data_IF_133946534697
#
_entry.id   IF_133946534697
#
_cell.length_a   1.000
_cell.length_b   1.000
_cell.length_c   1.000
_cell.angle_alpha   90.00
_cell.angle_beta   90.00
_cell.angle_gamma   90.00
#
_symmetry.space_group_name_H-M   'P 1'
#
loop_
_entity.id
_entity.type
_entity.pdbx_description
1 polymer ?
#
# COMPACT_ATOMS: atom_id res chain seq x y z
N UNK A 1 14.25 -13.47 14.28
CA UNK A 1 13.14 -13.32 14.95
C UNK A 1 12.38 -12.34 14.07
N UNK A 2 10.57 -12.66 13.72
CA UNK A 2 10.31 -10.78 13.46
C UNK A 2 9.94 -10.08 14.19
N UNK A 3 10.10 -9.02 13.87
CA UNK A 3 9.89 -7.62 15.10
C UNK A 3 8.79 -7.35 14.49
N UNK A 4 7.61 -7.46 15.10
CA UNK A 4 6.56 -6.77 14.87
C UNK A 4 6.16 -5.51 15.12
N UNK A 5 4.76 -4.97 15.97
CA UNK A 5 4.54 -4.02 16.36
C UNK A 5 4.70 -4.27 18.00
N UNK A 6 4.79 -3.31 18.68
CA UNK A 6 4.86 -3.85 20.07
C UNK A 6 3.26 -3.12 20.72
N UNK A 7 3.39 -3.84 22.06
CA UNK A 7 2.21 -3.65 22.99
C UNK A 7 1.43 -2.32 23.01
N UNK A 8 2.60 -1.24 22.75
CA UNK A 8 1.53 -0.02 22.32
C UNK A 8 1.12 0.58 21.27
N UNK A 9 2.19 -0.16 20.20
CA UNK A 9 1.49 -0.04 18.91
C UNK A 9 0.53 -0.46 18.32
N UNK A 10 0.41 -2.07 18.89
CA UNK A 10 -0.92 -2.53 18.87
C UNK A 10 -2.09 -2.08 19.28
N UNK A 11 -2.14 -0.82 20.85
CA UNK A 11 -3.22 -0.73 21.57
C UNK A 11 -3.74 0.75 21.08
N UNK A 12 -2.19 1.20 19.69
CA UNK A 12 -2.88 2.50 19.24
C UNK A 12 -3.71 2.13 17.55
N UNK A 13 -2.87 0.93 16.80
CA UNK A 13 -3.81 0.26 16.18
C UNK A 13 -5.59 0.32 16.80
N UNK A 14 -5.69 -0.62 17.64
CA UNK A 14 -7.16 -0.46 18.38
C UNK A 14 -7.90 0.87 18.42
N UNK A 15 -7.23 1.77 18.26
CA UNK A 15 -7.94 3.46 18.57
C UNK A 15 -8.23 3.79 17.14
N UNK A 16 -7.08 3.67 16.59
CA UNK A 16 -7.27 4.25 14.93
C UNK A 16 -7.72 3.63 13.66
N UNK A 17 -8.24 2.38 13.98
CA UNK A 17 -8.68 1.14 12.82
C UNK A 17 -10.31 0.93 13.82
N UNK A 18 -11.53 0.70 12.74
CA UNK A 18 -12.59 -0.11 13.31
C UNK A 18 -12.11 -1.09 12.84
N UNK A 19 -12.18 -2.00 14.27
CA UNK A 19 -11.84 -3.58 14.03
C UNK A 19 -12.74 -4.68 14.48
N UNK A 20 -14.63 -4.06 14.42
CA UNK A 20 -15.80 -4.73 14.51
C UNK A 20 -15.89 -5.48 13.31
N UNK A 21 -17.05 -6.68 13.88
CA UNK A 21 -17.36 -8.06 12.69
C UNK A 21 -17.06 -7.60 11.14
N UNK A 22 -15.71 -8.25 10.43
CA UNK A 22 -15.26 -8.29 9.10
C UNK A 22 -16.02 -9.59 7.68
N UNK A 23 -15.05 -9.41 7.00
CA UNK A 23 -15.15 -9.90 5.96
C UNK A 23 -14.55 -11.43 5.97
N UNK A 24 -15.42 -12.83 5.75
CA UNK A 24 -15.30 -13.79 5.56
C UNK A 24 -14.39 -14.08 4.91
N UNK A 25 -13.74 -13.44 3.90
CA UNK A 25 -12.42 -14.24 3.31
C UNK A 25 -11.46 -13.35 3.47
N UNK A 26 -10.26 -13.51 3.43
CA UNK A 26 -8.67 -12.71 3.87
C UNK A 26 -8.22 -12.43 2.61
N UNK A 27 -8.34 -10.59 2.25
CA UNK A 27 -7.70 -10.16 1.43
C UNK A 27 -6.56 -8.95 1.63
N UNK A 28 -5.42 -8.97 1.02
CA UNK A 28 -4.76 -7.85 1.18
C UNK A 28 -4.44 -7.25 0.14
N UNK A 29 -4.69 -5.77 0.14
CA UNK A 29 -4.47 -5.00 -1.20
C UNK A 29 -3.40 -4.63 -0.81
N UNK A 30 -2.48 -4.30 -2.11
CA UNK A 30 -1.14 -3.75 -2.10
C UNK A 30 -0.90 -2.60 -3.27
N UNK A 31 -0.98 -0.99 -3.26
CA UNK A 31 -0.73 -0.65 -4.04
C UNK A 31 0.28 0.13 -3.78
N UNK A 32 1.38 -0.70 -4.99
CA UNK A 32 2.62 -0.05 -4.94
C UNK A 32 2.86 0.68 -6.25
N UNK A 33 4.27 1.00 -6.17
CA UNK A 33 4.58 2.43 -7.27
C UNK A 33 5.51 3.10 -6.53
N UNK A 34 6.59 3.82 -7.54
CA UNK A 34 7.06 5.07 -7.64
C UNK A 34 6.64 6.08 -6.48
N UNK A 35 7.56 7.01 -5.80
CA UNK A 35 6.91 8.58 -5.52
C UNK A 35 5.98 9.15 -6.48
N UNK A 36 4.81 9.48 -6.14
CA UNK A 36 4.18 10.63 -7.23
C UNK A 36 3.52 9.67 -7.80
N UNK A 37 3.49 8.14 -8.05
CA UNK A 37 2.68 7.82 -9.02
C UNK A 37 1.04 7.65 -8.57
N UNK A 38 0.40 8.53 -7.99
CA UNK A 38 -0.97 8.23 -7.60
C UNK A 38 -1.28 7.00 -6.41
N UNK A 39 -0.11 7.07 -5.98
CA UNK A 39 -1.04 5.36 -4.77
C UNK A 39 -1.64 5.97 -3.72
N UNK A 40 -1.79 7.00 -2.97
CA UNK A 40 -2.69 7.51 -2.21
C UNK A 40 -3.97 7.60 -2.59
N UNK A 41 -4.10 8.23 -3.93
CA UNK A 41 -5.20 9.01 -4.65
C UNK A 41 -6.32 7.41 -4.77
N UNK A 42 -5.27 6.70 -5.68
CA UNK A 42 -5.45 5.71 -6.11
C UNK A 42 -7.03 4.74 -4.82
N UNK A 43 -5.86 4.38 -3.69
CA UNK A 43 -6.21 3.87 -2.72
C UNK A 43 -7.32 4.70 -1.57
N UNK A 44 -7.41 5.84 -1.21
CA UNK A 44 -8.65 6.38 -1.08
C UNK A 44 -10.07 6.47 -1.70
N UNK A 45 -9.69 6.52 -2.92
CA UNK A 45 -10.80 6.35 -3.62
C UNK A 45 -11.34 4.98 -3.69
N UNK A 46 -10.28 3.76 -3.95
CA UNK A 46 -10.81 2.07 -3.53
C UNK A 46 -11.04 2.52 -2.72
N UNK A 47 -10.67 2.57 -1.16
CA UNK A 47 -11.36 2.16 -0.12
C UNK A 47 -13.01 2.63 -0.05
N UNK A 48 -13.20 4.14 -0.43
CA UNK A 48 -14.77 4.74 -0.61
C UNK A 48 -15.50 3.75 -1.76
N UNK A 49 -14.79 2.89 -2.17
CA UNK A 49 -15.44 2.30 -3.42
C UNK A 49 -16.00 0.79 -2.65
N UNK A 50 -14.81 0.73 -2.06
CA UNK A 50 -14.95 -0.79 -1.62
C UNK A 50 -16.11 -0.96 -0.20
N UNK A 51 -15.97 0.33 0.66
CA UNK A 51 -16.82 0.86 1.67
C UNK A 51 -18.71 0.59 1.19
N UNK A 52 -18.43 1.41 0.17
CA UNK A 52 -19.61 1.88 -0.42
C UNK A 52 -20.45 0.05 -1.10
N UNK A 53 -19.63 -0.97 -1.22
CA UNK A 53 -19.86 -2.13 -1.59
C UNK A 53 -19.98 -2.80 -0.58
N UNK A 54 -20.47 -2.60 0.47
CA UNK A 54 -20.50 -3.33 2.30
C UNK A 54 -19.13 -3.80 2.46
N UNK A 55 -17.96 -4.01 2.06
CA UNK A 55 -16.65 -4.59 2.61
C UNK A 55 -16.43 -3.27 3.57
N UNK A 56 -15.17 -4.36 4.84
CA UNK A 56 -14.45 -3.46 5.40
C UNK A 56 -13.37 -3.56 5.08
N UNK A 57 -13.17 -1.98 5.09
CA UNK A 57 -11.53 -1.51 4.37
C UNK A 57 -10.62 -0.54 5.32
N UNK A 58 -9.51 -0.86 5.65
CA UNK A 58 -8.69 0.70 6.19
C UNK A 58 -7.48 0.58 5.12
N UNK A 59 -6.87 1.78 4.84
CA UNK A 59 -5.66 2.16 4.16
C UNK A 59 -5.15 2.26 5.23
N UNK A 60 -4.24 1.62 4.65
CA UNK A 60 -2.46 1.29 5.26
C UNK A 60 -1.80 2.34 4.88
N UNK A 61 -1.95 3.54 5.58
CA UNK A 61 -0.78 4.42 3.91
C UNK A 61 0.73 4.66 5.30
N UNK A 62 1.64 5.71 4.67
CA UNK A 62 2.75 6.12 5.04
C UNK A 62 2.11 6.76 6.55
N UNK A 63 1.61 7.72 6.30
CA UNK A 63 1.08 8.42 7.85
C UNK A 63 0.39 8.15 8.32
N UNK A 64 -0.53 6.64 8.22
CA UNK A 64 -1.41 6.05 9.35
C UNK A 64 -0.37 5.26 9.89
N UNK A 65 0.45 4.64 9.58
CA UNK A 65 1.57 3.86 10.08
C UNK A 65 2.15 4.69 10.44
N UNK A 66 2.93 6.17 10.38
CA UNK A 66 3.85 6.90 11.17
C UNK A 66 3.05 7.16 12.27
N UNK A 67 1.75 7.53 12.62
CA UNK A 67 0.90 8.16 13.25
C UNK A 67 0.95 6.96 14.62
N UNK A 68 1.06 5.66 14.43
CA UNK A 68 0.98 4.44 15.18
C UNK A 68 2.65 4.09 15.85
N UNK A 69 3.75 4.19 15.02
CA UNK A 69 4.71 3.87 15.53
C UNK A 69 5.32 4.52 15.94
N UNK A 70 5.77 4.66 17.30
CA UNK A 70 6.66 5.16 18.36
C UNK A 70 8.11 5.54 17.84
N UNK A 71 8.72 6.62 18.42
CA UNK A 71 10.07 6.70 17.93
C UNK A 71 10.23 7.57 16.21
N UNK A 72 11.68 8.14 16.13
CA UNK A 72 12.03 8.30 14.59
C UNK A 72 12.61 7.86 14.11
N UNK A 73 11.73 7.28 12.63
CA UNK A 73 12.21 6.21 11.88
C UNK A 73 13.05 6.74 10.41
N UNK A 74 14.67 6.62 10.40
CA UNK A 74 14.92 7.03 9.62
C UNK A 74 14.65 6.48 7.89
N UNK A 75 15.43 7.28 6.98
CA UNK A 75 15.12 6.75 5.88
C UNK A 75 15.98 5.87 5.28
N UNK A 76 16.96 5.20 5.52
CA UNK A 76 18.19 4.28 5.21
C UNK A 76 17.66 2.95 4.98
N UNK A 77 17.86 2.14 3.84
CA UNK A 77 17.26 0.74 3.54
C UNK A 77 17.11 0.08 4.82
N UNK A 78 17.70 -0.44 5.98
CA UNK A 78 17.19 -1.20 7.20
C UNK A 78 16.05 -0.55 7.73
N UNK A 79 16.07 1.30 8.07
CA UNK A 79 15.20 1.67 8.91
C UNK A 79 13.32 1.62 8.17
N UNK A 80 14.06 1.22 6.52
CA UNK A 80 12.52 1.37 5.56
C UNK A 80 11.91 -0.56 6.21
N UNK A 81 12.93 -1.36 5.82
CA UNK A 81 12.81 -2.69 6.02
C UNK A 81 11.86 -3.02 7.31
N UNK A 82 12.68 -2.18 8.51
CA UNK A 82 12.01 -1.82 9.89
C UNK A 82 10.56 -1.72 10.17
N UNK A 83 10.38 -0.37 9.45
CA UNK A 83 9.06 0.06 9.23
C UNK A 83 8.04 -1.34 8.57
N UNK A 84 8.93 -1.07 7.33
CA UNK A 84 8.14 -2.17 6.30
C UNK A 84 7.75 -3.52 7.21
N UNK A 85 8.24 -4.05 7.91
CA UNK A 85 8.01 -5.15 8.53
C UNK A 85 6.54 -4.93 9.96
N UNK A 86 6.47 -3.59 10.13
CA UNK A 86 5.66 -2.96 11.14
C UNK A 86 4.17 -2.93 10.09
N UNK A 87 3.96 -2.73 8.91
CA UNK A 87 3.19 -2.85 7.83
C UNK A 87 2.63 -3.78 7.69
N UNK A 88 3.55 -5.07 8.27
CA UNK A 88 2.92 -6.19 7.18
C UNK A 88 2.27 -7.00 8.84
N UNK A 89 2.95 -6.82 9.73
CA UNK A 89 2.29 -7.28 10.99
C UNK A 89 0.79 -6.00 11.51
N UNK A 90 0.56 -4.99 10.79
CA UNK A 90 -0.54 -4.19 11.00
C UNK A 90 -1.76 -4.93 10.06
N UNK A 91 -1.24 -5.52 8.84
CA UNK A 91 -2.00 -6.08 7.95
C UNK A 91 -2.45 -7.16 8.39
N UNK A 92 -1.33 -7.86 9.24
CA UNK A 92 -1.43 -9.28 10.18
C UNK A 92 -3.22 -9.42 10.54
N UNK A 93 -3.33 -7.74 11.77
CA UNK A 93 -3.34 -7.57 12.92
C UNK A 93 -5.09 -7.71 12.29
N UNK A 94 -5.34 -6.61 10.92
CA UNK A 94 -6.54 -6.06 10.14
C UNK A 94 -7.29 -7.62 9.56
N UNK A 95 -6.40 -8.02 8.84
CA UNK A 95 -6.73 -9.66 8.39
C UNK A 95 -7.39 -10.30 9.21
N UNK A 96 -7.06 -10.33 10.35
CA UNK A 96 -6.91 -11.10 11.49
C UNK A 96 -8.42 -10.92 12.15
N UNK A 97 -9.10 -9.69 11.85
CA UNK A 97 -10.46 -9.07 12.27
C UNK A 97 -11.24 -9.15 11.28
N UNK A 98 -11.17 -10.05 9.95
CA UNK A 98 -11.87 -9.64 8.90
C UNK A 98 -11.59 -8.15 7.98
N UNK A 99 -10.65 -7.49 8.39
CA UNK A 99 -10.59 -5.99 7.85
C UNK A 99 -9.68 -6.30 6.76
N UNK A 100 -10.15 -5.96 5.39
CA UNK A 100 -9.22 -5.61 3.98
C UNK A 100 -8.10 -4.20 4.42
N UNK A 101 -6.82 -4.63 4.23
CA UNK A 101 -5.88 -4.22 4.59
C UNK A 101 -5.66 -3.40 3.37
N UNK A 102 -5.63 -2.17 2.50
CA UNK A 102 -5.51 -1.53 1.60
C UNK A 102 -4.56 -0.95 2.06
N UNK A 103 -2.59 -1.17 1.59
CA UNK A 103 -1.84 -0.81 1.74
C UNK A 103 -1.41 0.34 0.51
N UNK A 104 -0.95 1.39 0.61
CA UNK A 104 0.11 2.16 0.00
C UNK A 104 1.29 2.57 0.01
N UNK A 105 2.13 1.98 -0.52
CA UNK A 105 3.57 2.50 -0.38
C UNK A 105 4.34 2.05 -1.45
N UNK A 106 5.43 2.49 -1.39
CA UNK A 106 6.98 2.47 -2.50
C UNK A 106 6.90 0.98 -2.57
N UNK A 107 7.10 -0.14 -2.33
CA UNK A 107 6.97 -1.45 -2.48
C UNK A 107 7.96 -1.56 -3.50
N UNK A 108 9.68 -0.95 -3.62
CA UNK A 108 10.74 -0.75 -4.57
C UNK A 108 11.91 -1.42 -4.69
N UNK A 109 11.68 -2.27 -2.91
CA UNK A 109 12.60 -3.57 -3.18
C UNK A 109 11.59 -4.79 -3.42
N UNK A 110 12.30 -5.92 -4.21
CA UNK A 110 11.56 -7.25 -4.04
C UNK A 110 11.41 -7.74 -2.58
N UNK A 111 12.75 -8.26 -1.99
CA UNK A 111 12.71 -8.43 -0.75
C UNK A 111 11.40 -8.36 0.02
N UNK A 112 10.67 -6.51 -0.40
CA UNK A 112 10.03 -5.94 0.67
C UNK A 112 8.70 -7.18 0.27
N UNK A 113 8.10 -7.15 -1.30
CA UNK A 113 7.20 -8.04 -1.44
C UNK A 113 7.32 -9.73 -1.66
N UNK A 114 8.39 -10.06 -1.41
CA UNK A 114 8.31 -11.30 -0.37
C UNK A 114 8.03 -11.03 0.55
N UNK A 115 8.15 -10.75 1.53
CA UNK A 115 8.41 -10.61 2.59
C UNK A 115 5.97 -10.50 2.92
N UNK A 116 5.74 -9.78 1.77
CA UNK A 116 4.71 -9.61 2.09
C UNK A 116 3.39 -11.03 1.95
N UNK A 117 3.89 -11.66 0.53
CA UNK A 117 3.64 -12.90 -0.03
C UNK A 117 3.95 -14.18 1.28
N UNK A 118 5.40 -14.08 1.34
CA UNK A 118 5.47 -14.85 2.61
C UNK A 118 4.01 -14.95 4.10
N UNK A 119 3.78 -13.39 4.65
CA UNK A 119 3.41 -13.09 5.91
C UNK A 119 1.54 -13.16 5.95
N UNK A 120 1.35 -12.86 4.69
CA UNK A 120 -0.15 -12.63 4.65
C UNK A 120 -1.11 -13.51 3.95
N UNK A 121 -2.26 -13.58 3.81
CA UNK A 121 -3.25 -14.39 3.62
C UNK A 121 -3.39 -13.40 2.06
N UNK A 122 -3.80 -14.39 0.65
CA UNK A 122 -4.06 -13.85 -0.40
C UNK A 122 -3.89 -12.32 -0.95
N UNK A 123 -2.63 -11.88 -0.47
CA UNK A 123 -2.21 -10.45 -0.47
C UNK A 123 -2.03 -10.48 -2.76
N UNK A 124 -2.40 -9.26 -3.03
CA UNK A 124 -2.85 -8.88 -4.62
C UNK A 124 -1.73 -7.22 -4.33
N UNK A 125 -0.97 -7.54 -5.14
CA UNK A 125 -0.26 -6.66 -5.73
C UNK A 125 -0.79 -5.57 -6.82
N UNK A 126 -1.16 -4.54 -6.67
CA UNK A 126 -1.26 -3.41 -7.40
C UNK A 126 -0.10 -2.42 -8.03
N UNK A 127 0.47 -2.74 -9.66
CA UNK A 127 1.39 -2.23 -9.62
C UNK A 127 0.90 -0.75 -10.55
N UNK A 128 1.40 0.55 -9.67
CA UNK A 128 0.67 1.67 -10.78
C UNK A 128 2.61 1.88 -11.32
N UNK A 129 2.73 1.91 -12.68
CA UNK A 129 3.59 1.77 -13.52
C UNK A 129 3.57 3.50 -13.53
N UNK A 130 4.57 4.23 -13.43
CA UNK A 130 4.24 5.92 -13.91
C UNK A 130 6.18 5.56 -14.31
N UNK A 131 6.21 6.16 -15.78
CA UNK A 131 7.38 6.44 -15.78
C UNK A 131 7.79 7.39 -15.09
N UNK A 132 9.33 7.76 -14.82
CA UNK A 132 10.22 8.35 -14.19
C UNK A 132 10.11 10.10 -14.56
N UNK A 133 9.91 10.39 -15.21
CA UNK A 133 9.81 11.98 -15.88
C UNK A 133 8.08 12.04 -15.47
N UNK A 134 7.18 11.29 -15.81
CA UNK A 134 5.92 11.45 -15.16
C UNK A 134 5.83 11.79 -13.87
N UNK A 135 6.59 10.99 -13.29
CA UNK A 135 6.52 10.75 -11.75
C UNK A 135 7.06 12.00 -11.29
N UNK A 136 8.14 12.94 -11.58
CA UNK A 136 8.93 14.27 -11.40
C UNK A 136 8.24 14.90 -11.63
N UNK A 137 7.51 15.05 -12.46
CA UNK A 137 6.24 16.19 -12.78
C UNK A 137 5.29 15.83 -12.23
N UNK A 138 4.75 15.09 -11.88
CA UNK A 138 3.58 15.00 -10.54
C UNK A 138 4.22 15.39 -9.34
N UNK A 139 5.01 15.40 -9.02
CA UNK A 139 5.88 15.87 -7.42
C UNK A 139 5.60 17.19 -7.37
N UNK A 140 4.55 17.62 -6.46
CA UNK A 140 4.52 18.68 -5.88
C UNK A 140 4.91 18.79 -4.97
N UNK A 141 5.90 18.18 -3.92
CA UNK A 141 6.81 18.37 -2.96
C UNK A 141 8.35 18.46 -3.35
N UNK A 142 8.37 18.47 -4.47
CA UNK A 142 9.72 19.09 -5.18
C UNK A 142 10.77 17.65 -4.91
N UNK A 143 10.43 16.56 -4.01
CA UNK A 143 11.45 15.55 -3.85
C UNK A 143 12.23 15.39 -4.83
N UNK A 144 11.96 14.58 -6.22
CA UNK A 144 12.81 15.03 -7.49
C UNK A 144 13.50 15.45 -7.17
N UNK A 145 13.23 17.01 -7.70
CA UNK A 145 14.31 18.00 -7.80
C UNK A 145 15.19 17.92 -6.79
N UNK A 146 14.73 17.37 -5.16
CA UNK A 146 15.95 18.20 -4.24
C UNK A 146 16.71 16.50 -4.32
N UNK A 147 15.97 15.52 -4.61
CA UNK A 147 17.05 13.93 -4.59
C UNK A 147 17.92 14.13 -5.68
N UNK A 148 17.66 15.02 -6.80
CA UNK A 148 18.45 15.04 -8.07
C UNK A 148 19.78 16.23 -7.87
N UNK A 149 19.00 16.93 -6.91
CA UNK A 149 20.27 17.90 -6.39
C UNK A 149 20.74 17.63 -5.26
N UNK A 150 21.08 16.53 -4.86
CA UNK A 150 21.60 15.56 -3.52
C UNK A 150 21.26 16.40 -2.63
N UNK A 151 20.07 17.01 -2.39
CA UNK A 151 19.35 17.25 -0.97
C UNK A 151 18.67 16.64 -0.07
N UNK A 152 17.88 15.94 -0.68
CA UNK A 152 16.87 14.63 -0.36
C UNK A 152 17.80 13.38 -0.55
N UNK A 153 18.45 12.24 0.70
CA UNK A 153 18.83 11.31 0.65
C UNK A 153 18.11 9.88 0.49
N UNK A 154 18.26 8.89 0.56
CA UNK A 154 18.07 7.92 0.32
C UNK A 154 16.47 7.88 -0.45
N UNK A 155 15.79 8.14 -1.79
CA UNK A 155 14.83 8.34 -2.63
C UNK A 155 14.94 7.52 -3.60
N UNK A 156 14.28 6.96 -3.29
CA UNK A 156 13.60 5.69 -4.53
C UNK A 156 13.63 6.21 -5.94
N UNK A 157 14.46 5.73 -6.77
CA UNK A 157 14.48 6.00 -8.50
C UNK A 157 15.14 6.97 -8.59
N UNK A 158 16.42 7.39 -7.77
CA UNK A 158 17.41 8.14 -7.62
C UNK A 158 18.43 7.87 -6.89
N UNK A 159 18.76 7.72 -5.60
CA UNK A 159 20.28 7.43 -5.08
C UNK A 159 19.48 5.99 -4.54
N UNK A 160 18.45 5.39 -4.36
CA UNK A 160 17.84 3.71 -4.23
C UNK A 160 17.50 3.43 -5.33
N UNK A 161 17.92 2.26 -5.71
CA UNK A 161 16.73 1.53 -6.90
C UNK A 161 15.80 1.58 -6.58
N UNK A 162 14.62 1.65 -7.29
CA UNK A 162 13.64 1.07 -7.76
C UNK A 162 13.42 -0.36 -8.57
N UNK A 163 13.43 -1.52 -7.63
CA UNK A 163 13.59 -2.96 -8.25
C UNK A 163 12.61 -2.70 -9.69
N UNK A 164 12.24 -3.42 -10.79
CA UNK A 164 11.56 -4.23 -11.19
C UNK A 164 10.47 -5.11 -11.06
N UNK A 165 9.33 -4.38 -10.76
CA UNK A 165 8.27 -5.62 -10.28
C UNK A 165 8.02 -6.25 -11.49
N UNK A 166 8.18 -7.60 -11.28
CA UNK A 166 7.77 -8.42 -12.24
C UNK A 166 6.82 -9.18 -12.19
N UNK A 167 6.80 -9.80 -10.85
CA UNK A 167 5.82 -9.92 -10.53
C UNK A 167 4.32 -9.10 -9.55
N UNK A 168 3.20 -8.95 -10.03
CA UNK A 168 2.14 -8.72 -9.39
C UNK A 168 0.93 -8.95 -10.15
N UNK A 169 -0.50 -8.95 -9.74
CA UNK A 169 -1.28 -9.50 -10.01
C UNK A 169 -2.15 -8.67 -11.23
N UNK A 170 -1.84 -7.09 -10.92
CA UNK A 170 -1.93 -5.91 -11.80
C UNK A 170 -0.95 -5.16 -11.82
N UNK A 171 -0.48 -4.71 -13.17
CA UNK A 171 0.10 -3.67 -13.74
C UNK A 171 -0.62 -2.74 -14.59
N UNK A 172 -0.94 -1.51 -13.95
CA UNK A 172 -1.50 -0.27 -14.19
C UNK A 172 -0.82 0.97 -14.87
N UNK A 173 -0.62 1.10 -16.09
CA UNK A 173 -0.18 2.58 -16.65
C UNK A 173 -0.59 3.55 -15.59
N UNK A 174 -0.33 4.49 -14.87
CA UNK A 174 -0.83 5.07 -14.27
C UNK A 174 -0.29 6.56 -14.23
N UNK A 175 0.47 6.90 -15.90
CA UNK A 175 0.58 8.03 -16.61
C UNK A 175 -0.29 8.54 -17.49
N UNK A 176 -1.13 7.46 -17.81
CA UNK A 176 -2.29 7.39 -18.97
C UNK A 176 -3.59 8.07 -18.30
N UNK A 177 -3.70 6.75 -17.54
CA UNK A 177 -5.14 6.65 -16.71
C UNK A 177 -5.41 7.19 -15.51
N UNK A 178 -6.36 7.72 -15.24
CA UNK A 178 -7.28 8.82 -14.20
C UNK A 178 -7.67 7.86 -13.02
N UNK A 179 -6.99 8.08 -11.89
CA UNK A 179 -7.72 7.69 -10.74
C UNK A 179 -9.12 7.03 -10.79
N UNK A 180 -9.82 7.56 -11.26
CA UNK A 180 -11.64 6.59 -11.32
C UNK A 180 -11.04 5.32 -12.38
N UNK A 181 -10.68 5.15 -13.49
CA UNK A 181 -10.01 4.86 -14.53
C UNK A 181 -9.58 3.41 -13.87
N UNK A 182 -8.89 3.78 -13.01
CA UNK A 182 -7.85 2.58 -12.55
C UNK A 182 -8.70 1.99 -11.15
N UNK A 183 -9.52 2.67 -10.39
CA UNK A 183 -10.59 1.91 -9.54
C UNK A 183 -11.32 1.36 -10.18
N UNK A 184 -11.72 1.97 -11.28
CA UNK A 184 -12.85 0.78 -11.70
C UNK A 184 -12.04 -0.81 -12.61
N UNK A 185 -11.17 -0.36 -13.01
CA UNK A 185 -10.32 -1.63 -13.74
C UNK A 185 -9.95 -2.28 -12.45
N UNK A 186 -9.50 -2.28 -10.93
CA UNK A 186 -8.87 -3.06 -10.14
C UNK A 186 -10.71 -3.84 -10.13
N UNK A 187 -11.44 -2.63 -9.59
CA UNK A 187 -12.82 -3.52 -8.91
C UNK A 187 -13.13 -4.53 -10.05
N UNK A 188 -13.16 -4.54 -11.72
CA UNK A 188 -13.30 -5.33 -12.35
C UNK A 188 -12.13 -6.58 -12.36
N UNK A 189 -11.30 -6.34 -12.36
CA UNK A 189 -10.25 -7.27 -11.79
C UNK A 189 -10.75 -8.42 -10.62
N UNK A 190 -10.71 -7.73 -9.20
CA UNK A 190 -11.08 -8.45 -8.14
C UNK A 190 -12.47 -8.99 -8.41
N UNK A 191 -13.66 -8.84 -8.83
CA UNK A 191 -14.90 -9.47 -9.73
C UNK A 191 -14.44 -10.47 -10.17
N UNK A 192 -13.50 -10.43 -11.40
CA UNK A 192 -13.31 -11.60 -12.24
C UNK A 192 -12.44 -12.69 -11.39
N UNK A 193 -12.03 -12.56 -10.47
CA UNK A 193 -11.16 -13.31 -9.76
C UNK A 193 -12.05 -13.95 -8.23
N UNK A 194 -12.99 -13.42 -8.61
CA UNK A 194 -14.29 -13.87 -7.33
C UNK A 194 -13.49 -13.41 -5.73
N UNK A 195 -12.97 -12.52 -6.00
CA UNK A 195 -12.27 -11.98 -4.75
C UNK A 195 -13.32 -11.03 -3.80
N UNK A 196 -14.21 -10.43 -4.13
CA UNK A 196 -15.19 -9.65 -4.13
C UNK A 196 -16.19 -10.44 -3.85
N UNK A 197 -17.66 -10.57 -3.24
CA UNK A 197 -18.86 -11.29 -3.46
C UNK A 197 -19.61 -10.20 -4.44
N UNK A 198 -20.48 -11.42 -5.42
CA UNK A 198 -21.42 -10.70 -6.68
C UNK A 198 -22.40 -10.01 -5.25
N UNK A 199 -22.42 -9.02 -4.99
CA UNK A 199 -24.02 -7.99 -4.29
C UNK A 199 -24.93 -8.83 -5.28
N UNK A 200 -26.24 -9.77 -4.91
CA UNK A 200 -26.73 -10.26 -5.60
C UNK A 200 -27.96 -8.37 -5.42
N UNK A 201 -28.44 -7.99 -6.59
CA UNK A 201 -29.20 -6.89 -6.85
C UNK A 201 -28.81 -5.53 -6.77
N UNK A 202 -27.95 -5.32 -8.68
CA UNK A 202 -28.20 -4.13 -8.49
C UNK A 202 -27.97 -4.31 -10.91
#
# INVERSE_FOLDING_TARGET
>A
MYDGLSEAEIQSVAEHFDLSEGNERPLALWIIGRPAAGKTTTASLLKDVLRRAGYRVELVDGEAVRSILDGAHGFSVADRLAVFKKYVHLNQILQGRGVIPLTATIGGFREFRDIVRSNLKNPRFIYLDCPFDVAAQRDKKENYARALAGELKNFFGVDIPFEAVIECEMRIDSAILKPTEIVARIMEHLNHVGLLRKISGI
#
